data_IF_275957565925
#
_entry.id   IF_275957565925
#
_cell.length_a   1.000
_cell.length_b   1.000
_cell.length_c   1.000
_cell.angle_alpha   90.00
_cell.angle_beta   90.00
_cell.angle_gamma   90.00
#
_symmetry.space_group_name_H-M   'P 1'
#
loop_
_entity.id
_entity.type
_entity.pdbx_description
1 polymer ?
#
# COMPACT_ATOMS: atom_id res chain seq x y z
N UNK A 1 36.89 -35.45 -5.66
CA UNK A 1 36.38 -35.23 -4.06
C UNK A 1 36.95 -33.74 -3.67
N UNK A 2 38.22 -33.43 -3.20
CA UNK A 2 38.15 -32.22 -2.77
C UNK A 2 37.21 -30.40 -3.57
N UNK A 3 37.77 -30.44 -5.00
CA UNK A 3 35.97 -29.82 -5.31
C UNK A 3 34.88 -29.77 -4.76
N UNK A 4 34.09 -31.32 -5.09
CA UNK A 4 32.69 -31.14 -4.49
C UNK A 4 32.68 -30.89 -2.82
N UNK A 5 33.51 -31.14 -2.06
CA UNK A 5 33.64 -30.62 -0.84
C UNK A 5 33.53 -29.45 -0.74
N UNK A 6 34.47 -28.52 -1.81
CA UNK A 6 34.27 -27.10 -1.30
C UNK A 6 32.99 -26.68 -1.93
N UNK A 7 32.09 -27.22 -2.80
CA UNK A 7 31.05 -26.64 -3.46
C UNK A 7 29.93 -27.33 -2.31
N UNK A 8 30.03 -27.92 -2.17
CA UNK A 8 28.84 -28.51 -0.37
C UNK A 8 29.23 -27.43 0.46
N UNK A 9 30.45 -27.31 1.03
CA UNK A 9 30.79 -26.55 1.80
C UNK A 9 30.23 -24.93 1.55
N UNK A 10 30.31 -24.36 0.49
CA UNK A 10 29.47 -23.15 -0.24
C UNK A 10 28.29 -22.96 -0.35
N UNK A 11 27.52 -23.93 -0.70
CA UNK A 11 26.15 -24.35 -0.27
C UNK A 11 25.75 -24.53 0.94
N UNK A 12 26.30 -25.39 1.69
CA UNK A 12 25.97 -25.17 3.39
C UNK A 12 26.03 -23.27 3.96
N UNK A 13 27.34 -23.24 3.41
CA UNK A 13 27.48 -21.71 3.83
C UNK A 13 26.34 -20.68 3.19
N UNK A 14 25.78 -21.06 2.50
CA UNK A 14 24.84 -20.00 1.60
C UNK A 14 23.04 -20.62 2.33
N UNK A 15 22.89 -21.40 2.58
CA UNK A 15 22.08 -22.22 3.87
C UNK A 15 22.13 -21.75 5.05
N UNK A 16 23.06 -21.23 5.33
CA UNK A 16 23.41 -20.87 6.81
C UNK A 16 23.87 -19.30 7.04
N UNK A 17 23.19 -18.74 6.17
CA UNK A 17 23.04 -16.84 6.00
C UNK A 17 21.20 -17.16 6.13
N UNK A 18 21.16 -16.52 7.80
CA UNK A 18 20.04 -16.18 8.34
C UNK A 18 19.10 -15.47 7.44
N UNK A 19 17.42 -14.81 7.67
CA UNK A 19 17.13 -13.52 6.93
C UNK A 19 17.28 -12.61 7.31
N UNK A 20 18.49 -11.84 6.74
CA UNK A 20 19.06 -10.76 7.84
C UNK A 20 17.94 -9.66 6.78
N UNK A 21 17.35 -9.06 7.85
CA UNK A 21 16.18 -8.34 7.87
C UNK A 21 16.40 -6.78 6.73
N UNK A 22 16.25 -6.01 6.21
CA UNK A 22 16.03 -5.39 5.68
C UNK A 22 15.40 -4.07 6.33
N UNK A 23 17.08 -3.28 6.53
CA UNK A 23 16.87 -2.02 7.33
C UNK A 23 15.58 -1.12 7.13
N UNK A 24 14.83 -1.08 8.62
CA UNK A 24 13.57 -0.03 7.94
C UNK A 24 14.09 1.54 7.41
N UNK A 25 13.45 1.95 6.91
CA UNK A 25 13.49 3.32 6.89
C UNK A 25 12.89 4.52 7.36
N UNK A 26 13.59 5.36 8.19
CA UNK A 26 12.60 6.38 8.56
C UNK A 26 10.63 6.36 7.92
N UNK A 27 9.75 6.65 8.98
CA UNK A 27 8.70 6.55 8.26
C UNK A 27 8.05 8.25 7.16
N UNK A 28 7.77 7.96 6.43
CA UNK A 28 7.36 9.37 5.57
C UNK A 28 5.96 9.60 5.48
N UNK A 29 5.65 10.26 5.24
CA UNK A 29 4.26 11.31 5.10
C UNK A 29 4.05 10.67 3.63
N UNK A 30 2.74 10.48 3.51
CA UNK A 30 2.54 9.73 2.64
C UNK A 30 2.16 10.79 1.55
N UNK A 31 1.55 12.09 1.76
CA UNK A 31 0.97 12.82 0.89
C UNK A 31 -0.66 12.99 0.33
N UNK A 32 -1.17 11.60 0.73
CA UNK A 32 -1.94 10.75 0.14
C UNK A 32 -3.76 10.92 0.67
N UNK A 33 -3.73 11.60 2.38
CA UNK A 33 -4.52 12.17 2.48
C UNK A 33 -5.12 10.41 3.65
N UNK A 34 -5.97 11.23 4.95
CA UNK A 34 -6.17 9.86 5.68
C UNK A 34 -6.94 8.61 4.74
N UNK A 35 -6.94 7.63 5.51
CA UNK A 35 -8.16 6.28 5.73
C UNK A 35 -8.22 5.90 6.93
N UNK A 36 -9.50 5.50 7.02
CA UNK A 36 -10.45 4.96 8.36
C UNK A 36 -11.17 4.24 8.00
N UNK A 37 -12.06 3.39 9.03
CA UNK A 37 -13.29 2.15 8.94
C UNK A 37 -12.92 1.40 9.52
N UNK A 38 -13.26 0.17 8.82
CA UNK A 38 -12.68 -1.44 9.04
C UNK A 38 -13.69 -2.40 9.96
N UNK A 39 -15.30 -1.41 9.99
CA UNK A 39 -16.33 -2.18 10.22
C UNK A 39 -16.53 -2.88 9.18
N UNK A 40 -17.16 -4.54 9.67
CA UNK A 40 -17.36 -5.51 8.48
C UNK A 40 -18.19 -6.55 8.62
N UNK A 41 -18.57 -7.36 7.85
CA UNK A 41 -19.32 -8.70 8.13
C UNK A 41 -18.89 -9.52 7.31
N UNK A 42 -19.27 -11.17 7.54
CA UNK A 42 -19.07 -12.10 6.26
C UNK A 42 -20.27 -11.49 5.53
N UNK A 43 -19.39 -11.95 4.42
CA UNK A 43 -20.43 -12.02 3.23
C UNK A 43 -21.52 -12.44 2.90
N UNK A 44 -21.59 -13.82 3.48
CA UNK A 44 -22.66 -14.66 3.55
C UNK A 44 -24.33 -14.18 4.54
N UNK A 45 -23.80 -13.71 5.77
CA UNK A 45 -24.22 -12.80 6.40
C UNK A 45 -25.18 -11.69 6.21
N UNK A 46 -26.03 -11.11 7.42
CA UNK A 46 -26.78 -10.30 7.10
C UNK A 46 -26.19 -9.01 8.65
N UNK A 47 -25.83 -8.08 8.23
CA UNK A 47 -25.36 -7.51 9.81
C UNK A 47 -25.66 -6.02 9.80
N UNK A 48 -25.24 -5.46 10.96
CA UNK A 48 -25.00 -4.26 11.08
C UNK A 48 -24.44 -3.64 12.15
N UNK A 49 -23.47 -2.62 12.44
CA UNK A 49 -22.60 -2.22 12.91
C UNK A 49 -22.10 -0.87 13.06
N UNK A 50 -22.59 0.04 14.23
CA UNK A 50 -22.54 1.28 14.84
C UNK A 50 -21.32 1.27 15.37
N UNK A 51 -20.09 2.06 15.24
CA UNK A 51 -19.25 2.29 15.96
C UNK A 51 -18.99 3.89 16.00
N UNK A 52 -18.20 4.45 17.52
CA UNK A 52 -18.31 6.01 17.40
C UNK A 52 -16.55 6.11 16.41
N UNK A 53 -16.50 6.86 16.34
CA UNK A 53 -15.18 7.38 15.02
C UNK A 53 -13.91 7.90 16.39
N UNK A 54 -14.21 7.93 17.23
CA UNK A 54 -12.76 8.09 18.39
C UNK A 54 -12.65 6.56 18.98
N UNK A 55 -13.24 5.54 18.47
CA UNK A 55 -13.21 3.82 18.88
C UNK A 55 -13.06 3.53 17.66
N UNK A 56 -12.66 3.80 16.07
CA UNK A 56 -12.27 2.75 15.10
C UNK A 56 -11.00 2.67 15.30
N UNK A 57 -10.52 1.16 15.08
CA UNK A 57 -8.92 0.47 15.22
C UNK A 57 -7.90 1.56 14.17
N UNK A 58 -7.14 1.66 14.34
CA UNK A 58 -6.09 2.29 13.64
C UNK A 58 -6.37 1.51 12.06
N UNK A 59 -5.80 1.80 10.99
CA UNK A 59 -5.99 0.70 9.29
C UNK A 59 -4.25 0.71 9.32
N UNK A 60 -3.85 -0.79 9.13
CA UNK A 60 -2.87 -1.00 8.49
C UNK A 60 -3.01 -1.67 7.08
N UNK A 61 -2.12 -0.99 6.19
CA UNK A 61 -2.26 -2.09 4.94
C UNK A 61 -0.35 -2.41 4.72
N UNK A 62 -0.74 -3.20 4.16
CA UNK A 62 0.95 -3.95 4.30
C UNK A 62 0.70 -4.87 2.96
N UNK A 63 1.90 -4.10 2.47
CA UNK A 63 1.78 -4.86 1.14
C UNK A 63 3.16 -5.48 0.94
N UNK A 64 2.68 -6.81 0.85
CA UNK A 64 3.73 -7.98 1.35
C UNK A 64 3.49 -9.43 -0.34
N UNK A 65 4.17 -10.33 -0.18
CA UNK A 65 4.05 -11.24 -1.01
C UNK A 65 4.50 -12.74 -0.07
N UNK A 66 3.89 -13.50 -0.69
CA UNK A 66 4.09 -15.10 -0.48
C UNK A 66 5.62 -15.76 -0.66
N UNK A 67 6.44 -14.98 -1.25
CA UNK A 67 7.93 -15.62 -1.44
C UNK A 67 8.48 -14.26 -0.90
N UNK A 68 8.23 -13.54 -0.21
CA UNK A 68 8.95 -12.23 0.75
C UNK A 68 9.27 -12.78 2.45
N UNK A 69 10.29 -13.38 2.61
CA UNK A 69 10.31 -13.95 4.05
C UNK A 69 10.80 -12.58 4.72
N UNK A 70 11.23 -11.54 4.08
CA UNK A 70 11.50 -10.34 5.20
C UNK A 70 9.94 -9.70 5.48
N UNK A 71 8.92 -10.42 4.58
CA UNK A 71 7.02 -9.71 4.99
C UNK A 71 6.78 -10.50 6.27
N UNK A 72 7.52 -11.55 6.17
CA UNK A 72 6.78 -12.10 7.80
C UNK A 72 6.81 -11.93 8.93
N UNK A 73 8.02 -10.96 9.41
CA UNK A 73 8.69 -10.50 10.44
C UNK A 73 7.63 -9.65 10.51
N UNK A 74 7.33 -8.68 9.74
CA UNK A 74 6.63 -7.41 9.55
C UNK A 74 4.93 -7.93 10.18
N UNK A 75 4.59 -9.02 9.36
CA UNK A 75 2.97 -9.30 9.31
C UNK A 75 2.80 -10.31 10.79
N UNK A 76 3.89 -11.03 11.63
CA UNK A 76 4.21 -10.85 13.03
C UNK A 76 3.92 -9.81 14.13
N UNK A 77 4.77 -9.28 13.62
CA UNK A 77 4.26 -7.68 14.61
C UNK A 77 3.03 -7.41 14.38
N UNK A 78 2.22 -7.20 13.01
CA UNK A 78 1.19 -6.31 12.84
C UNK A 78 0.07 -7.67 13.23
N UNK A 79 0.05 -9.02 13.32
CA UNK A 79 -0.22 -9.42 13.96
C UNK A 79 -0.26 -9.67 16.12
N UNK A 80 0.46 -9.10 16.27
CA UNK A 80 0.60 -8.33 18.00
C UNK A 80 -0.14 -7.26 18.37
N UNK A 81 -0.42 -6.43 17.10
CA UNK A 81 -0.79 -5.55 17.20
C UNK A 81 -2.30 -5.39 17.30
N UNK A 82 -2.45 -6.26 16.11
CA UNK A 82 -3.74 -6.62 15.99
C UNK A 82 -5.05 -7.23 16.97
N UNK A 83 -4.04 -8.47 17.53
CA UNK A 83 -4.23 -8.94 19.03
C UNK A 83 -4.64 -8.40 20.12
N UNK A 84 -3.73 -7.08 20.32
CA UNK A 84 -3.91 -6.02 21.28
C UNK A 84 -5.20 -5.03 21.22
N UNK A 85 -5.13 -5.19 20.17
CA UNK A 85 -6.82 -4.57 19.15
C UNK A 85 -6.36 -2.83 19.09
N UNK A 86 -5.49 -2.93 18.57
CA UNK A 86 -4.62 -1.25 18.48
C UNK A 86 -4.37 -1.25 17.02
N UNK A 87 -4.74 -2.03 16.00
CA UNK A 87 -5.26 -2.12 14.47
C UNK A 87 -6.18 -2.90 14.30
N UNK A 88 -6.78 -3.20 12.69
CA UNK A 88 -6.88 -3.82 11.96
C UNK A 88 -6.24 -3.81 10.79
N UNK A 89 -5.75 -4.99 10.51
CA UNK A 89 -4.37 -5.01 9.41
C UNK A 89 -5.08 -5.95 8.09
N UNK A 90 -4.71 -5.47 7.23
CA UNK A 90 -5.07 -5.51 5.36
C UNK A 90 -3.92 -5.94 5.01
N UNK A 91 -3.81 -7.23 4.54
CA UNK A 91 -2.62 -7.63 3.47
C UNK A 91 -3.17 -7.45 2.04
N UNK A 92 -1.91 -6.48 1.26
CA UNK A 92 -2.27 -6.22 0.32
C UNK A 92 -1.08 -7.54 -0.78
N UNK A 93 -1.54 -8.31 -1.31
CA UNK A 93 -0.36 -9.02 -2.16
C UNK A 93 0.06 -8.31 -3.29
N UNK A 94 1.17 -8.85 -3.71
CA UNK A 94 1.63 -8.12 -5.60
C UNK A 94 0.66 -9.01 -6.33
N UNK A 95 0.40 -8.16 -7.24
CA UNK A 95 -0.23 -8.70 -8.92
C UNK A 95 0.60 -9.10 -9.79
N UNK A 96 0.32 -9.85 -10.54
CA UNK A 96 0.81 -10.20 -11.52
C UNK A 96 2.02 -11.22 -11.59
N UNK A 97 2.16 -11.83 -10.17
CA UNK A 97 3.45 -11.99 -9.81
C UNK A 97 2.93 -13.91 -9.59
N UNK A 98 4.09 -14.30 -10.07
CA UNK A 98 4.06 -16.37 -10.33
C UNK A 98 4.42 -17.22 -9.49
N UNK A 99 4.88 -16.38 -8.23
CA UNK A 99 4.88 -17.04 -6.56
C UNK A 99 3.77 -16.62 -6.16
N UNK A 100 3.14 -15.35 -6.05
CA UNK A 100 1.99 -14.84 -5.16
C UNK A 100 0.94 -14.97 -5.55
N UNK A 101 -0.43 -15.89 -5.69
CA UNK A 101 -1.32 -16.15 -6.38
C UNK A 101 -2.99 -15.23 -5.66
N UNK A 102 -2.14 -14.18 -4.58
CA UNK A 102 -3.45 -13.37 -3.75
C UNK A 102 -3.77 -12.13 -4.36
N UNK A 103 -2.62 -11.63 -4.65
CA UNK A 103 -2.61 -10.14 -5.68
C UNK A 103 -3.28 -9.61 -6.83
N UNK A 104 -4.06 -8.64 -7.00
CA UNK A 104 -5.33 -8.49 -8.46
C UNK A 104 -4.48 -7.06 -8.69
N UNK A 105 -4.64 -6.96 -9.60
CA UNK A 105 -4.54 -5.70 -10.87
C UNK A 105 -5.53 -4.37 -10.15
N UNK A 106 -6.28 -4.48 -9.01
CA UNK A 106 -7.20 -3.59 -8.42
C UNK A 106 -6.55 -3.22 -7.26
N UNK A 107 -6.41 -3.97 -6.40
CA UNK A 107 -5.37 -4.05 -5.25
C UNK A 107 -4.07 -3.70 -4.98
N UNK A 108 -3.09 -4.22 -6.22
CA UNK A 108 -2.00 -3.84 -6.96
C UNK A 108 -2.10 -1.85 -6.96
N UNK A 109 -3.07 -1.89 -7.98
CA UNK A 109 -3.56 -0.26 -8.74
C UNK A 109 -4.20 0.76 -7.57
N UNK A 110 -4.62 0.28 -6.28
CA UNK A 110 -5.14 0.94 -5.22
C UNK A 110 -3.96 1.63 -4.41
N UNK A 111 -2.46 0.10 -4.12
CA UNK A 111 -1.71 0.49 -3.24
C UNK A 111 -0.56 1.27 -4.16
N UNK A 112 -0.50 1.30 -5.01
CA UNK A 112 0.42 2.22 -6.42
C UNK A 112 -0.09 3.30 -6.29
N UNK A 113 -1.22 3.70 -6.81
CA UNK A 113 -1.78 4.81 -7.00
C UNK A 113 -1.99 6.10 -5.37
N UNK A 114 -1.91 5.36 -4.03
CA UNK A 114 -1.77 5.97 -2.76
C UNK A 114 0.05 6.16 -2.73
N UNK A 115 0.56 5.15 -2.70
CA UNK A 115 1.95 5.04 -2.07
C UNK A 115 2.77 4.70 -2.61
N UNK A 116 2.81 4.78 -4.10
CA UNK A 116 3.98 4.46 -5.15
C UNK A 116 4.67 3.02 -4.57
N UNK A 117 3.76 1.71 -5.26
CA UNK A 117 4.41 0.69 -4.91
C UNK A 117 6.15 0.28 -4.81
N UNK A 118 6.54 -0.90 -4.23
CA UNK A 118 7.70 -0.89 -4.45
C UNK A 118 8.04 -2.68 -3.83
N UNK A 119 9.47 -2.54 -3.37
CA UNK A 119 9.38 -4.13 -3.12
C UNK A 119 9.25 -4.06 -1.76
N UNK A 120 8.28 -4.91 -1.20
CA UNK A 120 7.71 -5.60 -0.31
C UNK A 120 8.78 -5.38 0.88
N UNK A 121 8.80 -5.72 2.36
CA UNK A 121 7.85 -5.15 2.77
C UNK A 121 7.10 -3.42 2.86
N UNK A 122 6.09 -2.87 2.66
CA UNK A 122 5.95 -1.92 3.19
C UNK A 122 4.18 -1.65 3.52
N UNK A 123 4.74 -1.21 4.56
CA UNK A 123 3.31 -1.18 5.82
C UNK A 123 2.43 0.42 5.69
N UNK A 124 2.03 0.87 5.54
CA UNK A 124 0.94 2.46 5.65
C UNK A 124 -0.09 2.31 6.98
N UNK A 125 0.16 3.14 8.11
CA UNK A 125 -0.95 3.48 8.78
C UNK A 125 -1.80 4.79 8.46
N UNK A 126 -3.03 4.21 8.66
CA UNK A 126 -4.35 5.75 8.37
C UNK A 126 -3.73 5.93 7.22
N UNK A 127 -3.68 5.29 5.93
CA UNK A 127 -3.00 6.74 4.71
C UNK A 127 -2.13 7.21 5.03
N UNK A 128 -1.85 7.55 6.20
CA UNK A 128 -0.84 9.16 6.31
C UNK A 128 0.63 8.87 6.22
N UNK A 129 1.03 8.05 7.12
CA UNK A 129 2.47 7.24 7.25
C UNK A 129 2.68 6.13 6.28
N UNK A 130 3.62 6.00 5.69
CA UNK A 130 4.63 4.63 5.36
C UNK A 130 5.89 4.37 5.93
N UNK A 131 5.91 3.40 6.27
CA UNK A 131 7.35 2.29 6.61
C UNK A 131 7.57 1.22 5.57
N UNK A 132 8.85 1.10 5.23
CA UNK A 132 9.55 0.53 4.15
C UNK A 132 10.06 -0.60 4.68
N UNK A 133 10.48 -2.08 4.89
CA UNK A 133 11.49 -2.70 5.39
C UNK A 133 11.29 -3.09 6.51
N UNK A 134 11.89 -4.39 7.51
CA UNK A 134 11.52 -5.35 8.39
C UNK A 134 12.26 -5.23 9.75
N UNK A 135 13.21 -3.93 9.75
CA UNK A 135 14.17 -4.13 11.00
C UNK A 135 13.73 -2.41 11.56
N UNK A 136 14.01 -2.78 13.00
CA UNK A 136 13.42 -1.08 13.46
C UNK A 136 15.02 -0.15 13.04
N UNK A 137 13.98 0.90 13.20
CA UNK A 137 14.43 2.73 13.01
C UNK A 137 15.09 2.63 14.70
N UNK A 138 13.90 2.59 15.57
CA UNK A 138 14.32 2.51 17.14
C UNK A 138 14.53 1.65 18.03
N UNK A 139 14.14 1.23 19.12
CA UNK A 139 14.21 0.20 19.69
C UNK A 139 13.45 -1.25 19.08
N UNK A 140 12.29 -1.42 19.03
CA UNK A 140 11.61 -2.35 18.08
C UNK A 140 11.03 -2.16 17.15
N UNK A 141 10.42 -2.78 16.27
CA UNK A 141 9.08 -2.44 15.19
C UNK A 141 8.19 -2.50 15.88
N UNK A 142 7.61 -2.77 16.44
CA UNK A 142 6.37 -2.79 16.99
C UNK A 142 6.36 -1.11 17.88
N UNK A 143 7.64 -0.77 18.54
CA UNK A 143 7.33 0.42 19.01
C UNK A 143 7.41 1.32 18.01
N UNK A 144 8.25 1.32 17.11
CA UNK A 144 7.98 2.31 15.86
C UNK A 144 6.69 2.11 15.05
N UNK A 145 6.05 0.81 15.05
CA UNK A 145 4.68 1.01 14.58
C UNK A 145 3.02 1.71 15.77
N UNK A 146 3.57 1.39 16.74
CA UNK A 146 2.91 2.33 17.82
C UNK A 146 3.40 3.70 17.83
N UNK A 147 4.46 3.87 17.40
CA UNK A 147 4.29 5.58 17.37
C UNK A 147 3.54 6.11 15.89
N UNK A 148 3.24 5.43 14.99
CA UNK A 148 2.89 5.73 13.46
C UNK A 148 0.94 5.47 14.23
N UNK A 149 0.64 4.68 14.95
CA UNK A 149 -0.38 4.30 15.31
C UNK A 149 -0.94 5.53 16.66
N UNK A 150 -0.35 5.91 16.70
CA UNK A 150 -0.54 7.00 17.85
C UNK A 150 -1.16 8.35 17.82
N UNK A 151 -0.84 8.24 15.85
CA UNK A 151 -0.85 9.71 15.32
C UNK A 151 -2.39 9.40 15.27
N UNK A 152 -3.62 10.73 15.63
CA UNK A 152 -4.52 10.86 15.88
C UNK A 152 -5.09 11.66 14.19
N UNK A 153 -5.83 10.72 13.88
CA UNK A 153 -7.01 10.93 12.57
C UNK A 153 -7.91 12.23 12.76
N UNK A 154 -8.01 12.83 14.22
CA UNK A 154 -9.37 13.44 14.78
C UNK A 154 -10.38 13.91 14.08
N UNK A 155 -11.04 12.42 13.50
CA UNK A 155 -12.15 12.17 13.09
C UNK A 155 -13.63 13.12 13.59
N UNK A 156 -13.10 13.15 15.26
CA UNK A 156 -14.24 14.08 16.39
C UNK A 156 -15.02 12.93 16.86
N UNK A 157 -16.16 12.99 17.51
CA UNK A 157 -16.81 12.46 18.31
C UNK A 157 -18.39 11.69 17.61
N UNK A 158 -18.13 11.90 16.20
CA UNK A 158 -19.36 11.11 15.89
C UNK A 158 -19.08 9.64 15.14
N UNK A 159 -19.86 9.01 14.55
CA UNK A 159 -20.49 7.69 14.45
C UNK A 159 -20.27 6.96 12.99
N UNK A 160 -19.48 5.78 12.77
CA UNK A 160 -19.68 5.52 11.22
C UNK A 160 -20.66 4.40 11.45
N UNK A 161 -21.69 3.75 10.46
CA UNK A 161 -22.61 2.56 10.53
C UNK A 161 -22.53 2.31 9.23
N UNK A 162 -21.93 0.54 9.37
CA UNK A 162 -22.27 -0.60 8.37
C UNK A 162 -23.31 -0.92 8.17
N UNK A 163 -24.14 -1.61 7.25
CA UNK A 163 -25.28 -2.66 6.90
C UNK A 163 -24.86 -2.82 5.74
N UNK A 164 -24.83 -4.44 5.90
CA UNK A 164 -24.66 -5.64 4.92
C UNK A 164 -25.61 -6.15 4.82
N UNK A 165 -26.35 -6.81 3.83
CA UNK A 165 -27.26 -8.08 3.00
C UNK A 165 -26.73 -8.58 2.22
N UNK A 166 -26.15 -9.91 2.63
CA UNK A 166 -25.70 -11.18 1.41
C UNK A 166 -27.56 -11.09 1.01
N UNK A 167 -27.51 -10.99 -0.72
CA UNK A 167 -28.68 -11.35 -1.22
C UNK A 167 -28.57 -12.86 -1.87
N UNK A 168 -27.92 -13.39 -3.07
CA UNK A 168 -27.68 -14.87 -3.55
C UNK A 168 -26.63 -15.17 -3.52
N UNK A 169 -25.81 -14.88 -2.79
CA UNK A 169 -24.52 -15.31 -2.89
C UNK A 169 -23.27 -14.59 -3.38
N UNK A 170 -23.57 -14.05 -4.72
CA UNK A 170 -22.73 -13.61 -5.63
C UNK A 170 -23.47 -12.29 -5.57
N UNK A 171 -23.65 -11.64 -4.50
CA UNK A 171 -23.90 -10.32 -4.52
C UNK A 171 -24.46 -9.76 -3.33
N UNK A 172 -24.24 -8.89 -2.54
CA UNK A 172 -24.67 -8.17 -1.42
C UNK A 172 -25.44 -6.72 -1.54
N UNK A 173 -25.91 -5.92 -0.61
CA UNK A 173 -26.33 -4.55 -0.36
C UNK A 173 -25.32 -3.82 0.99
N UNK A 174 -24.49 -3.24 0.44
CA UNK A 174 -24.22 -2.49 1.40
C UNK A 174 -24.39 -0.93 1.61
N UNK A 175 -25.08 -0.55 3.05
CA UNK A 175 -25.46 0.74 3.20
C UNK A 175 -24.63 1.41 4.09
N UNK A 176 -24.10 2.77 4.30
CA UNK A 176 -23.64 3.43 4.86
C UNK A 176 -23.92 4.58 5.66
N UNK A 177 -23.26 5.28 6.98
CA UNK A 177 -23.68 6.66 7.22
C UNK A 177 -22.93 6.63 8.40
N UNK A 178 -21.66 8.18 8.25
CA UNK A 178 -20.96 8.42 9.00
C UNK A 178 -21.30 10.24 9.26
N UNK A 179 -21.55 10.37 10.66
CA UNK A 179 -21.62 11.28 11.03
C UNK A 179 -20.09 12.62 11.08
N UNK A 180 -19.67 12.77 9.90
CA UNK A 180 -18.38 13.47 9.92
C UNK A 180 -18.39 14.68 9.80
N UNK A 181 -17.47 15.32 10.50
CA UNK A 181 -17.20 17.26 10.40
C UNK A 181 -16.33 17.08 9.15
N UNK A 182 -17.13 17.28 7.92
CA UNK A 182 -16.70 18.00 6.36
C UNK A 182 -15.56 18.97 6.66
N UNK A 183 -16.28 19.87 7.34
CA UNK A 183 -15.15 21.24 7.64
C UNK A 183 -13.73 20.82 7.89
N UNK A 184 -13.43 19.67 8.39
CA UNK A 184 -11.85 19.39 8.94
C UNK A 184 -11.39 18.28 7.39
N UNK A 185 -11.72 18.16 6.64
CA UNK A 185 -11.60 17.64 5.42
C UNK A 185 -11.51 18.34 3.51
N UNK A 186 -11.68 19.85 3.92
CA UNK A 186 -12.14 20.62 2.72
C UNK A 186 -10.84 20.63 1.63
N UNK A 187 -9.87 20.20 2.22
CA UNK A 187 -8.44 20.42 1.21
C UNK A 187 -8.89 18.77 0.48
N UNK A 188 -9.72 18.01 0.91
CA UNK A 188 -10.14 16.69 -0.15
C UNK A 188 -11.18 16.12 -0.53
N UNK A 189 -11.06 14.97 -1.66
CA UNK A 189 -12.09 14.57 -1.78
C UNK A 189 -12.66 13.17 -1.32
N UNK A 190 -13.75 12.86 -0.83
CA UNK A 190 -14.42 11.87 0.36
C UNK A 190 -14.91 10.57 -0.89
N UNK A 191 -14.20 9.44 -0.89
CA UNK A 191 -14.26 8.22 -1.78
C UNK A 191 -14.74 6.74 -0.56
N UNK A 192 -15.86 6.19 -0.59
CA UNK A 192 -16.51 5.24 -0.04
C UNK A 192 -16.27 4.20 -0.67
N UNK A 193 -15.32 3.24 0.20
CA UNK A 193 -15.04 2.03 -0.75
C UNK A 193 -15.81 1.14 0.16
N UNK A 194 -15.63 -0.24 -0.53
CA UNK A 194 -15.98 -1.68 0.10
C UNK A 194 -14.72 -2.30 -0.47
N UNK A 195 -14.20 -3.30 0.75
CA UNK A 195 -13.24 -3.86 0.38
C UNK A 195 -13.61 -5.26 1.30
N UNK A 196 -13.33 -6.11 -0.06
CA UNK A 196 -13.60 -7.52 0.38
C UNK A 196 -12.44 -7.68 0.57
N UNK A 197 -12.35 -9.00 1.95
CA UNK A 197 -11.14 -9.72 2.14
C UNK A 197 -11.21 -11.41 2.90
N UNK A 198 -10.58 -11.82 2.25
CA UNK A 198 -10.39 -13.25 2.76
C UNK A 198 -9.43 -13.56 4.14
N UNK A 199 -10.71 -14.03 4.91
CA UNK A 199 -9.95 -14.13 6.55
C UNK A 199 -8.86 -14.28 6.27
N UNK A 200 -8.33 -16.23 6.02
CA UNK A 200 -7.39 -16.75 5.88
C UNK A 200 -6.88 -17.81 4.46
N UNK A 201 -6.35 -17.66 3.76
CA UNK A 201 -6.09 -19.07 2.53
C UNK A 201 -4.46 -19.70 3.04
N UNK A 202 -5.04 -20.84 2.68
CA UNK A 202 -4.16 -22.09 2.63
C UNK A 202 -3.17 -22.14 1.27
N UNK A 203 -1.66 -21.54 1.56
CA UNK A 203 -0.82 -21.76 0.40
C UNK A 203 0.40 -22.23 0.70
N UNK A 204 0.95 -23.81 0.43
CA UNK A 204 2.11 -24.21 1.12
C UNK A 204 2.95 -24.34 0.20
N UNK A 205 2.68 -23.59 -1.41
CA UNK A 205 3.92 -23.30 -2.11
C UNK A 205 4.72 -22.03 -2.05
N UNK A 206 4.09 -20.93 -0.78
CA UNK A 206 4.64 -19.92 -1.01
C UNK A 206 6.65 -19.82 -0.19
N UNK A 207 7.91 -19.57 -0.91
CA UNK A 207 8.56 -19.42 -0.80
C UNK A 207 9.28 -18.68 0.81
N UNK A 208 8.80 -18.01 1.30
CA UNK A 208 8.62 -17.54 2.45
C UNK A 208 8.79 -18.02 4.22
N UNK A 209 7.89 -19.17 3.24
CA UNK A 209 7.44 -20.31 4.81
C UNK A 209 6.66 -20.40 5.62
N UNK A 210 5.53 -19.22 5.35
CA UNK A 210 4.27 -19.48 6.07
C UNK A 210 3.25 -20.35 5.15
N UNK A 211 2.41 -20.79 5.90
CA UNK A 211 1.27 -21.91 5.22
C UNK A 211 -0.32 -20.88 5.07
N UNK A 212 -0.21 -20.34 5.80
CA UNK A 212 -1.63 -19.61 6.04
C UNK A 212 -1.49 -18.04 5.67
N UNK A 213 -1.85 -17.42 5.25
CA UNK A 213 -2.59 -16.04 5.16
C UNK A 213 -3.42 -15.07 5.21
N UNK A 214 -3.31 -14.39 5.89
CA UNK A 214 -4.61 -13.87 6.99
C UNK A 214 -4.68 -12.66 6.82
N UNK A 215 -6.27 -12.29 6.18
CA UNK A 215 -6.82 -11.24 6.24
C UNK A 215 -6.24 -10.59 4.62
N UNK A 216 -5.93 -11.56 3.69
CA UNK A 216 -5.89 -10.66 2.44
C UNK A 216 -6.98 -9.56 1.74
N UNK A 217 -6.52 -8.93 1.32
CA UNK A 217 -7.54 -7.56 -0.09
C UNK A 217 -7.50 -8.28 -1.34
N UNK A 218 -8.21 -8.64 -1.58
CA UNK A 218 -9.21 -9.64 -2.58
C UNK A 218 -9.66 -8.70 -3.76
N UNK A 219 -10.30 -7.62 -3.16
CA UNK A 219 -11.24 -6.77 -4.12
C UNK A 219 -11.44 -5.51 -3.60
N UNK A 220 -11.18 -4.54 -4.01
CA UNK A 220 -11.48 -2.95 -3.44
C UNK A 220 -12.99 -2.59 -5.00
N UNK A 221 -13.61 -2.18 -4.43
CA UNK A 221 -14.64 -1.30 -4.87
C UNK A 221 -15.32 -0.26 -3.83
N UNK A 222 -15.26 1.00 -5.19
CA UNK A 222 -15.66 2.40 -5.11
C UNK A 222 -17.49 2.40 -4.80
N UNK A 223 -18.04 2.77 -3.87
CA UNK A 223 -19.40 2.72 -3.74
C UNK A 223 -20.26 3.33 -3.63
N UNK A 224 -19.21 5.11 -3.10
CA UNK A 224 -20.18 6.07 -3.54
C UNK A 224 -19.28 7.58 -2.91
N UNK A 225 -19.44 9.11 -2.63
CA UNK A 225 -18.44 9.95 -2.35
C UNK A 225 -19.02 10.93 -1.41
N UNK A 226 -19.70 10.30 -0.78
CA UNK A 226 -20.94 10.86 -0.03
C UNK A 226 -21.13 10.24 1.95
N UNK A 227 -20.99 10.94 2.86
CA UNK A 227 -20.93 10.58 4.26
C UNK A 227 -21.94 9.20 4.39
N UNK A 228 -23.16 8.99 3.45
CA UNK A 228 -24.54 8.06 3.70
C UNK A 228 -24.62 7.77 2.59
N UNK A 229 -24.89 6.60 2.04
CA UNK A 229 -25.54 6.13 1.17
C UNK A 229 -25.95 4.46 0.84
N UNK A 230 -26.11 3.96 -0.12
CA UNK A 230 -26.52 2.47 -0.35
C UNK A 230 -26.16 1.90 -1.60
N UNK A 231 -25.23 0.76 -1.88
CA UNK A 231 -24.98 0.30 -3.18
C UNK A 231 -24.70 -1.56 -3.23
N UNK A 232 -25.08 -1.78 -4.60
CA UNK A 232 -25.02 -2.98 -4.84
C UNK A 232 -23.98 -3.90 -4.92
N UNK A 233 -22.76 -4.60 -4.59
CA UNK A 233 -21.92 -5.43 -5.16
C UNK A 233 -22.04 -6.29 -5.73
N UNK A 234 -20.91 -6.74 -6.43
CA UNK A 234 -20.56 -8.41 -6.63
C UNK A 234 -19.36 -9.04 -5.76
N UNK A 235 -19.69 -9.94 -5.41
CA UNK A 235 -18.90 -10.53 -4.28
C UNK A 235 -17.45 -11.51 -4.91
N UNK A 236 -16.75 -11.00 -4.69
CA UNK A 236 -15.37 -12.01 -5.58
C UNK A 236 -15.36 -13.26 -5.20
N UNK A 237 -14.87 -14.38 -5.59
CA UNK A 237 -14.48 -15.60 -4.95
C UNK A 237 -13.27 -15.19 -3.88
N UNK A 238 -13.89 -16.14 -3.21
CA UNK A 238 -11.93 -16.38 -2.17
C UNK A 238 -11.20 -17.57 -2.80
N UNK A 239 -9.85 -17.44 -2.50
CA UNK A 239 -8.84 -18.27 -2.90
C UNK A 239 -9.19 -19.67 -2.69
N UNK A 240 -9.81 -19.79 -1.40
CA UNK A 240 -10.01 -21.30 -1.06
C UNK A 240 -11.59 -20.92 -0.14
N UNK A 241 -12.05 -22.10 0.78
CA UNK A 241 -12.88 -21.70 1.93
C UNK A 241 -14.43 -21.01 1.35
N UNK A 242 -14.50 -20.35 2.42
CA UNK A 242 -15.63 -20.05 2.76
C UNK A 242 -15.97 -18.66 3.64
N UNK A 243 -15.06 -17.73 3.47
CA UNK A 243 -14.24 -17.14 4.32
C UNK A 243 -14.84 -15.64 3.81
N UNK A 244 -14.85 -14.88 2.62
CA UNK A 244 -15.25 -13.86 2.69
C UNK A 244 -15.84 -13.02 3.54
N UNK A 245 -15.45 -12.14 3.54
CA UNK A 245 -15.34 -10.95 4.82
C UNK A 245 -15.51 -9.22 3.56
N UNK A 246 -16.51 -8.45 4.47
CA UNK A 246 -16.96 -7.41 3.21
C UNK A 246 -16.67 -6.24 4.59
N UNK A 247 -15.55 -5.03 4.14
CA UNK A 247 -15.60 -3.82 4.83
C UNK A 247 -15.81 -2.79 4.56
N UNK A 248 -15.74 -1.69 5.29
CA UNK A 248 -16.12 -0.26 5.08
C UNK A 248 -15.21 0.58 5.34
N UNK A 249 -14.55 1.26 4.38
CA UNK A 249 -13.16 1.87 4.59
C UNK A 249 -13.80 3.33 4.03
N UNK A 250 -13.20 4.59 4.29
CA UNK A 250 -13.54 5.82 4.01
C UNK A 250 -11.96 6.56 3.54
N UNK A 251 -11.63 6.93 2.58
CA UNK A 251 -10.22 6.87 1.76
C UNK A 251 -10.59 8.97 1.70
N UNK A 252 -9.76 9.36 2.30
CA UNK A 252 -9.83 11.04 1.82
C UNK A 252 -8.84 11.28 0.68
N UNK A 253 -8.72 11.67 -0.43
CA UNK A 253 -7.79 12.21 -1.03
C UNK A 253 -7.54 13.58 -1.85
N UNK A 254 -6.31 14.17 -1.27
CA UNK A 254 -6.20 15.73 -1.75
C UNK A 254 -6.47 16.05 -2.55
N UNK A 255 -7.46 17.39 -3.20
CA UNK A 255 -7.92 18.21 -3.90
C UNK A 255 -6.34 18.77 -4.43
N UNK A 256 -6.10 18.26 -6.04
CA UNK A 256 -5.26 18.75 -6.86
C UNK A 256 -5.50 19.89 -7.17
N UNK A 257 -5.27 21.01 -6.31
CA UNK A 257 -4.93 22.53 -6.71
C UNK A 257 -3.94 22.40 -7.66
N UNK A 258 -4.45 22.67 -9.15
CA UNK A 258 -3.63 23.19 -10.09
C UNK A 258 -2.51 24.60 -10.15
N UNK A 259 -1.40 24.49 -9.29
CA UNK A 259 -0.32 25.47 -9.35
C UNK A 259 -0.66 26.51 -10.52
N UNK A 260 -1.15 27.62 -10.77
CA UNK A 260 -0.84 28.13 -11.93
C UNK A 260 0.56 28.38 -12.21
N UNK A 261 1.16 28.25 -12.90
CA UNK A 261 2.61 28.48 -12.96
C UNK A 261 2.98 29.72 -13.42
N UNK A 262 3.30 30.17 -12.57
CA UNK A 262 3.81 32.04 -12.36
C UNK A 262 4.85 31.88 -13.13
N UNK A 263 5.15 32.30 -14.85
CA UNK A 263 6.26 32.65 -15.33
C UNK A 263 6.17 34.04 -14.94
N UNK A 264 7.80 34.50 -14.24
CA UNK A 264 7.70 35.78 -14.12
C UNK A 264 8.14 36.06 -15.50
N UNK A 265 7.17 36.61 -15.87
CA UNK A 265 7.28 37.72 -17.22
C UNK A 265 8.63 38.49 -17.15
N UNK A 266 9.42 38.50 -17.50
CA UNK A 266 10.52 39.32 -17.09
C UNK A 266 10.29 40.79 -18.51
N UNK A 267 9.62 41.55 -18.52
CA UNK A 267 9.18 42.24 -19.54
C UNK A 267 10.40 43.27 -19.60
N UNK A 268 11.78 43.37 -20.49
CA UNK A 268 12.32 44.28 -20.80
C UNK A 268 12.24 44.84 -22.50
N UNK A 269 11.33 45.87 -22.53
CA UNK A 269 11.12 46.08 -24.28
C UNK A 269 12.22 46.76 -24.93
N UNK A 270 12.29 46.22 -25.90
CA UNK A 270 13.47 47.32 -27.29
C UNK A 270 12.96 46.60 -28.45
N UNK A 271 12.49 47.43 -29.30
CA UNK A 271 12.26 46.79 -30.38
C UNK A 271 13.34 46.58 -31.55
N UNK A 272 13.24 45.51 -32.60
CA UNK A 272 12.35 45.95 -33.66
C UNK A 272 12.74 44.74 -34.42
N UNK A 273 11.69 44.68 -35.61
CA UNK A 273 11.84 43.23 -36.79
C UNK A 273 11.74 41.99 -36.70
N UNK A 274 10.77 41.03 -37.03
CA UNK A 274 10.76 40.14 -38.21
C UNK A 274 11.67 38.69 -38.20
N UNK A 275 11.03 37.44 -37.44
CA UNK A 275 11.44 36.34 -37.95
C UNK A 275 12.20 35.73 -38.64
N UNK A 276 12.52 35.20 -39.48
CA UNK A 276 12.54 33.63 -38.83
C UNK A 276 13.84 33.25 -38.74
N UNK A 277 13.75 31.82 -38.15
CA UNK A 277 14.67 30.45 -38.28
C UNK A 277 15.59 30.09 -37.46
N UNK A 278 15.60 28.14 -37.44
CA UNK A 278 16.48 27.19 -37.10
C UNK A 278 18.02 27.94 -37.19
N UNK A 279 18.97 27.32 -36.54
CA UNK A 279 20.16 26.66 -36.71
C UNK A 279 20.60 26.23 -35.55
N UNK A 280 20.99 24.66 -35.99
CA UNK A 280 21.48 23.58 -35.14
C UNK A 280 23.02 24.52 -34.93
N UNK A 281 24.29 24.77 -34.02
CA UNK A 281 25.68 24.76 -33.65
C UNK A 281 26.32 23.85 -33.60
N UNK A 282 27.18 23.16 -34.19
CA UNK A 282 28.27 21.69 -34.23
C UNK A 282 29.47 22.78 -33.45
N UNK A 283 29.63 22.57 -32.08
CA UNK A 283 31.39 22.97 -32.06
C UNK A 283 31.97 21.32 -31.77
N UNK A 284 33.70 21.67 -32.46
CA UNK A 284 34.11 20.32 -32.58
C UNK A 284 35.76 20.91 -31.81
N UNK A 285 35.96 19.49 -31.74
CA UNK A 285 37.64 18.96 -31.46
C UNK A 285 38.59 19.85 -30.98
N UNK A 286 39.30 18.88 -29.72
CA UNK A 286 40.99 19.46 -29.67
C UNK A 286 41.22 17.98 -29.00
N UNK A 287 42.29 17.40 -28.86
CA UNK A 287 43.81 17.70 -29.71
C UNK A 287 44.49 16.19 -29.71
N UNK A 288 46.17 16.15 -30.11
CA UNK A 288 46.91 14.83 -30.45
C UNK A 288 47.84 15.37 -29.18
N UNK A 289 48.48 14.47 -28.68
CA UNK A 289 49.17 12.82 -29.09
C UNK A 289 49.45 11.92 -28.18
N UNK A 290 50.20 11.20 -28.26
CA UNK A 290 51.38 10.58 -28.86
C UNK A 290 51.90 9.33 -29.03
N UNK A 291 52.44 8.41 -30.19
CA UNK A 291 52.38 6.96 -30.11
C UNK A 291 53.93 6.56 -30.53
N UNK A 292 54.34 5.59 -29.78
CA UNK A 292 55.47 4.72 -29.54
C UNK A 292 55.42 3.21 -29.28
N UNK A 293 56.04 2.19 -29.74
CA UNK A 293 56.56 2.29 -31.27
C UNK A 293 56.77 0.31 -31.68
N UNK A 294 56.34 -0.32 -32.78
CA UNK A 294 56.53 -1.42 -33.59
C UNK A 294 55.96 -2.89 -32.77
N UNK A 295 55.59 -3.93 -33.08
CA UNK A 295 56.41 -4.48 -34.79
C UNK A 295 57.37 -4.85 -34.34
N UNK A 296 57.33 -6.44 -34.45
CA UNK A 296 57.27 -7.51 -35.19
C UNK A 296 56.77 -9.37 -34.92
N UNK A 297 56.48 -10.27 -35.37
CA UNK A 297 56.16 -11.32 -35.19
C UNK A 297 55.72 -12.06 -33.78
#
# INVERSE_FOLDING_TARGET
>A
MRRVVIVCCLLVLISFTGTSGVSAKAPEDTGTGPLFGGQWAWTNDTSSQTTTLDSLPSIAEDYTATWCTNCVKVEHVLEDLENNGEIKKYHFHRANDHEDPFGSDNTEQHFDSRYNAGAPPIVVFNGTQKQIGSTANGDSLEDDYRSLIGQSLNLGSGNTTLSWSSQDGDTGVVSWSADLNMAQFEEYEMSVNVWFVEASAEFTEGSNGEEIYPSIVTKIVEVGNKSSGTATVSIPNSYDGDDMQVHLMYHFTPIETSQDTVIEDTSEDSDSSSLPSISAVISLSCIIAAAIFKWDN
#
